data_IF_404351224296
#
_entry.id   IF_404351224296
#
_cell.length_a   1.000
_cell.length_b   1.000
_cell.length_c   1.000
_cell.angle_alpha   90.00
_cell.angle_beta   90.00
_cell.angle_gamma   90.00
#
_symmetry.space_group_name_H-M   'P 1'
#
loop_
_entity.id
_entity.type
_entity.pdbx_description
1 polymer ?
#
# COMPACT_ATOMS: atom_id res chain seq x y z
N UNK A 1 62.04 -17.18 -5.21
CA UNK A 1 60.74 -15.91 -5.63
C UNK A 1 59.46 -16.61 -5.48
N UNK A 2 58.53 -17.07 -4.03
CA UNK A 2 57.12 -17.30 -4.34
C UNK A 2 56.82 -16.20 -4.20
N UNK A 3 55.70 -15.76 -5.85
CA UNK A 3 54.61 -15.03 -6.10
C UNK A 3 53.22 -15.66 -5.37
N UNK A 4 52.99 -15.40 -4.82
CA UNK A 4 51.60 -15.47 -3.58
C UNK A 4 50.38 -14.48 -4.22
N UNK A 5 49.59 -15.24 -5.36
CA UNK A 5 48.60 -14.18 -5.71
C UNK A 5 47.67 -14.70 -5.11
N UNK A 6 47.20 -13.69 -4.03
CA UNK A 6 45.59 -13.95 -2.91
C UNK A 6 44.96 -13.02 -4.14
N UNK A 7 44.03 -13.89 -4.40
CA UNK A 7 42.70 -13.93 -5.32
C UNK A 7 41.43 -13.37 -4.44
N UNK A 8 41.33 -12.26 -4.33
CA UNK A 8 40.21 -11.44 -3.26
C UNK A 8 39.02 -11.98 -4.73
N UNK A 9 38.26 -12.75 -3.50
CA UNK A 9 37.04 -12.92 -3.84
C UNK A 9 36.19 -12.37 -2.90
N UNK A 10 35.81 -11.12 -3.72
CA UNK A 10 34.53 -10.50 -3.32
C UNK A 10 33.44 -10.89 -3.31
N UNK A 11 32.94 -12.10 -2.55
CA UNK A 11 31.44 -12.28 -2.22
C UNK A 11 30.57 -10.96 -2.17
N UNK A 12 29.91 -10.79 -3.18
CA UNK A 12 28.72 -9.62 -2.39
C UNK A 12 27.40 -10.52 -1.84
N UNK A 13 27.31 -10.69 -0.58
CA UNK A 13 26.43 -11.41 0.34
C UNK A 13 25.26 -10.17 0.31
N UNK A 14 24.85 -10.20 -1.06
CA UNK A 14 23.18 -9.37 -0.76
C UNK A 14 22.41 -9.88 0.56
N UNK A 15 22.49 -8.76 1.21
CA UNK A 15 21.25 -8.43 2.33
C UNK A 15 20.00 -9.14 2.19
N UNK A 16 19.62 -10.08 1.95
CA UNK A 16 18.53 -10.70 1.98
C UNK A 16 17.96 -10.51 4.07
N UNK A 17 17.14 -9.17 4.03
CA UNK A 17 17.01 -8.65 5.39
C UNK A 17 16.66 -9.70 6.06
N UNK A 18 16.94 -10.76 6.80
CA UNK A 18 16.65 -11.77 7.31
C UNK A 18 15.08 -11.39 8.09
N UNK A 19 14.00 -12.17 8.03
CA UNK A 19 12.91 -12.52 8.32
C UNK A 19 12.60 -13.26 9.35
N UNK A 20 12.77 -12.34 10.66
CA UNK A 20 12.15 -12.83 11.85
C UNK A 20 10.92 -13.91 12.23
N UNK A 21 9.83 -13.92 11.27
CA UNK A 21 8.83 -14.64 11.58
C UNK A 21 9.69 -16.00 11.07
N UNK A 22 8.52 -16.45 11.79
CA UNK A 22 8.64 -18.58 11.84
C UNK A 22 7.87 -18.80 10.88
N UNK A 23 8.26 -19.56 9.83
CA UNK A 23 7.25 -19.88 9.18
C UNK A 23 7.74 -20.84 7.51
N UNK A 24 6.53 -21.03 6.98
CA UNK A 24 7.27 -21.70 5.03
C UNK A 24 7.03 -20.50 4.25
N UNK A 25 8.62 -20.55 3.40
CA UNK A 25 8.58 -19.18 2.63
C UNK A 25 8.04 -19.90 1.34
N UNK A 26 7.17 -18.99 0.77
CA UNK A 26 6.38 -19.55 -0.06
C UNK A 26 6.41 -18.21 -1.54
N UNK A 27 6.06 -18.66 -2.35
CA UNK A 27 5.68 -17.69 -3.22
C UNK A 27 4.78 -18.06 -4.32
N UNK A 28 4.09 -17.29 -4.65
CA UNK A 28 2.93 -16.84 -5.24
C UNK A 28 2.49 -15.74 -6.58
N UNK A 29 1.71 -16.00 -7.58
CA UNK A 29 1.70 -14.82 -8.25
C UNK A 29 -0.02 -15.19 -8.25
N UNK A 30 -0.27 -13.97 -8.78
CA UNK A 30 -1.87 -13.52 -8.17
C UNK A 30 -2.45 -11.82 -8.24
N UNK A 31 -3.40 -11.65 -8.27
CA UNK A 31 -3.85 -9.90 -8.37
C UNK A 31 -3.53 -9.66 -7.64
N UNK A 32 -3.14 -8.40 -7.53
CA UNK A 32 -3.00 -7.45 -6.03
C UNK A 32 -4.24 -6.20 -6.10
N UNK A 33 -5.06 -6.09 -4.91
CA UNK A 33 -6.27 -5.36 -4.98
C UNK A 33 -6.42 -4.85 -3.31
N UNK A 34 -6.98 -3.59 -3.38
CA UNK A 34 -7.16 -3.24 -1.76
C UNK A 34 -8.62 -3.74 -1.52
N UNK A 35 -8.73 -3.88 -0.24
CA UNK A 35 -9.47 -4.07 0.57
C UNK A 35 -10.99 -3.33 0.69
N UNK A 36 -10.67 -2.49 0.14
CA UNK A 36 -11.87 -1.49 -0.37
C UNK A 36 -12.90 -1.48 -1.02
N UNK A 37 -12.35 -2.17 -2.33
CA UNK A 37 -12.99 -2.69 -3.74
C UNK A 37 -12.87 -4.02 -3.71
N UNK A 38 -12.67 -5.10 -2.79
CA UNK A 38 -13.11 -6.09 -2.38
C UNK A 38 -14.32 -6.05 -1.47
N UNK A 39 -14.28 -5.81 -0.20
CA UNK A 39 -15.13 -5.67 1.14
C UNK A 39 -16.63 -4.50 0.13
N UNK A 40 -16.56 -3.74 -0.78
CA UNK A 40 -18.00 -3.50 -0.92
C UNK A 40 -18.55 -4.08 -2.35
N UNK A 41 -17.84 -4.96 -2.75
CA UNK A 41 -17.99 -6.18 -3.97
C UNK A 41 -17.49 -5.41 -5.70
N UNK A 42 -17.65 -4.02 -5.27
CA UNK A 42 -17.29 -3.36 -6.84
C UNK A 42 -16.17 -2.51 -7.16
N UNK A 43 -15.84 -2.50 -8.58
CA UNK A 43 -14.67 -1.42 -8.25
C UNK A 43 -15.24 0.11 -8.30
N UNK A 44 -14.58 0.67 -7.59
CA UNK A 44 -14.67 2.00 -6.90
C UNK A 44 -14.73 3.04 -8.81
N UNK A 45 -14.20 2.59 -9.62
CA UNK A 45 -14.36 3.22 -10.94
C UNK A 45 -14.90 2.64 -11.95
N UNK A 46 -15.68 1.62 -11.87
CA UNK A 46 -16.38 0.68 -12.08
C UNK A 46 -17.27 -0.04 -11.26
N UNK A 47 -18.40 0.58 -10.98
CA UNK A 47 -19.53 -0.04 -9.96
C UNK A 47 -20.23 -0.95 -10.24
N UNK A 48 -20.12 -1.48 -11.55
CA UNK A 48 -20.99 -2.25 -12.16
C UNK A 48 -20.20 -3.56 -12.47
N UNK A 49 -18.91 -3.66 -11.88
CA UNK A 49 -17.65 -4.96 -12.15
C UNK A 49 -17.65 -5.69 -10.90
N UNK A 50 -17.91 -6.58 -10.62
CA UNK A 50 -17.76 -7.43 -9.45
C UNK A 50 -16.38 -8.04 -9.21
N UNK A 51 -15.37 -7.66 -8.06
CA UNK A 51 -14.10 -7.11 -7.91
C UNK A 51 -13.75 -8.72 -7.88
N UNK A 52 -13.99 -9.84 -6.88
CA UNK A 52 -13.55 -11.03 -7.28
C UNK A 52 -13.80 -12.05 -8.40
N UNK A 53 -14.87 -11.34 -9.20
CA UNK A 53 -15.05 -11.94 -10.82
C UNK A 53 -14.03 -11.73 -11.86
N UNK A 54 -13.98 -10.60 -11.90
CA UNK A 54 -13.36 -9.71 -13.12
C UNK A 54 -12.03 -8.86 -12.21
N UNK A 55 -10.63 -9.59 -11.12
CA UNK A 55 -9.49 -8.63 -10.86
C UNK A 55 -8.91 -7.74 -12.14
N UNK A 56 -9.02 -8.92 -13.53
CA UNK A 56 -8.36 -7.97 -14.57
C UNK A 56 -7.91 -6.91 -14.58
N UNK A 57 -9.93 -6.40 -14.28
CA UNK A 57 -9.96 -4.61 -15.00
C UNK A 57 -9.96 -3.68 -13.58
N UNK A 58 -9.50 -4.59 -12.63
CA UNK A 58 -9.18 -3.37 -11.20
C UNK A 58 -7.82 -2.37 -11.61
N UNK A 59 -7.69 -0.69 -11.85
CA UNK A 59 -7.50 -0.26 -12.21
C UNK A 59 -6.28 0.60 -11.35
N UNK A 60 -5.11 0.70 -12.26
CA UNK A 60 -3.97 1.56 -11.31
C UNK A 60 -4.21 2.39 -10.30
N UNK A 61 -5.63 3.32 -10.83
CA UNK A 61 -5.59 4.54 -10.09
C UNK A 61 -6.29 3.88 -8.68
N UNK A 62 -7.36 2.81 -8.79
CA UNK A 62 -7.60 2.71 -7.55
C UNK A 62 -5.98 2.28 -6.77
N UNK A 63 -5.52 1.12 -7.11
CA UNK A 63 -4.33 0.91 -6.27
C UNK A 63 -3.27 2.26 -5.60
N UNK A 64 -3.41 3.44 -6.28
CA UNK A 64 -2.07 4.36 -6.07
C UNK A 64 -2.56 5.85 -5.61
N UNK A 65 -4.10 5.84 -6.42
CA UNK A 65 -4.43 7.69 -6.49
C UNK A 65 -5.63 7.90 -4.95
N UNK A 66 -6.43 6.84 -5.41
CA UNK A 66 -7.73 6.53 -4.58
C UNK A 66 -7.54 6.16 -2.57
N UNK A 67 -7.56 7.52 -2.22
CA UNK A 67 -7.22 7.05 -0.84
C UNK A 67 -8.16 6.12 0.05
N UNK A 68 -8.98 5.72 -0.03
CA UNK A 68 -10.07 4.83 0.48
C UNK A 68 -9.62 3.00 0.00
N UNK A 69 -9.26 3.26 -1.14
CA UNK A 69 -8.49 2.00 -1.49
C UNK A 69 -6.83 1.80 -0.94
N UNK A 70 -6.10 2.81 -0.95
CA UNK A 70 -4.81 2.81 -0.65
C UNK A 70 -4.74 2.56 1.35
N UNK A 71 -5.72 3.60 1.70
CA UNK A 71 -5.93 2.83 2.95
C UNK A 71 -6.10 1.73 3.41
N UNK A 72 -7.08 1.56 2.83
CA UNK A 72 -7.72 0.17 3.24
C UNK A 72 -7.02 -1.39 3.55
N UNK A 73 -5.28 -0.93 3.24
CA UNK A 73 -4.58 -2.24 3.10
C UNK A 73 -5.08 -3.25 1.84
N UNK A 74 -4.07 -3.85 1.23
CA UNK A 74 -3.70 -4.58 0.27
C UNK A 74 -3.66 -6.07 0.34
N UNK A 75 -4.36 -6.81 -0.49
CA UNK A 75 -4.23 -8.75 -0.40
C UNK A 75 -3.64 -9.12 -1.46
N UNK A 76 -3.39 -10.01 -1.89
CA UNK A 76 -2.94 -11.07 -2.98
C UNK A 76 -4.06 -12.08 -3.10
N UNK A 77 -4.47 -12.09 -4.04
CA UNK A 77 -5.91 -12.96 -4.92
C UNK A 77 -5.18 -14.68 -4.78
N UNK A 78 -5.86 -15.62 -4.52
CA UNK A 78 -5.70 -16.81 -5.05
C UNK A 78 -6.66 -17.06 -5.89
N UNK A 79 -6.67 -17.68 -7.25
CA UNK A 79 -7.17 -18.32 -8.41
C UNK A 79 -8.52 -18.84 -8.09
N UNK A 80 -9.38 -19.36 -8.55
CA UNK A 80 -10.98 -19.72 -8.33
C UNK A 80 -10.51 -21.32 -8.54
N UNK A 81 -10.94 -22.12 -7.16
CA UNK A 81 -10.62 -23.31 -7.16
C UNK A 81 -11.60 -24.67 -8.70
N UNK A 82 -12.44 -23.64 -9.27
CA UNK A 82 -13.08 -24.52 -10.09
C UNK A 82 -13.80 -23.89 -11.01
N UNK A 83 -14.35 -24.34 -12.57
CA UNK A 83 -15.56 -23.43 -13.18
C UNK A 83 -16.69 -22.71 -12.14
N UNK A 84 -16.74 -21.34 -12.21
CA UNK A 84 -17.80 -20.22 -11.90
C UNK A 84 -17.70 -20.21 -10.56
N UNK A 85 -16.05 -20.55 -9.81
CA UNK A 85 -15.96 -19.93 -8.61
C UNK A 85 -15.08 -18.64 -8.87
N UNK A 86 -14.86 -17.83 -7.63
CA UNK A 86 -14.63 -16.56 -7.80
C UNK A 86 -13.06 -16.61 -7.27
N UNK A 87 -12.30 -15.69 -7.38
CA UNK A 87 -10.97 -15.13 -6.33
C UNK A 87 -11.23 -15.23 -5.16
N UNK A 88 -10.13 -15.49 -4.23
CA UNK A 88 -10.32 -15.63 -3.56
C UNK A 88 -9.11 -14.32 -2.41
N UNK A 89 -9.21 -14.20 -1.08
CA UNK A 89 -8.14 -13.81 -0.70
C UNK A 89 -6.97 -14.88 -0.23
N UNK A 90 -5.80 -14.75 -0.79
CA UNK A 90 -4.98 -16.12 -0.03
C UNK A 90 -4.45 -15.36 1.06
N UNK A 91 -3.67 -14.08 0.94
CA UNK A 91 -2.88 -13.11 1.74
C UNK A 91 -3.17 -11.80 2.34
N UNK A 92 -3.71 -11.14 3.30
CA UNK A 92 -3.37 -9.95 3.61
C UNK A 92 -2.06 -9.36 3.32
N UNK A 93 -1.45 -8.30 2.76
CA UNK A 93 -0.28 -7.94 2.44
C UNK A 93 -0.07 -6.75 3.59
N UNK A 94 -0.29 -6.44 4.52
CA UNK A 94 -0.23 -5.69 5.55
C UNK A 94 0.83 -4.63 5.43
N UNK A 95 0.73 -3.66 6.48
CA UNK A 95 1.46 -2.15 6.11
C UNK A 95 2.59 -2.48 4.98
N UNK A 96 3.38 -3.33 5.09
CA UNK A 96 4.74 -3.53 4.43
C UNK A 96 4.49 -4.11 3.21
N UNK A 97 3.80 -5.02 3.19
CA UNK A 97 3.11 -5.46 1.15
C UNK A 97 2.42 -4.16 0.88
N UNK A 98 1.60 -3.91 1.63
CA UNK A 98 0.59 -2.57 1.20
C UNK A 98 1.69 -1.61 0.22
N UNK A 99 2.52 -0.76 1.30
CA UNK A 99 3.40 0.20 0.58
C UNK A 99 4.55 -0.14 -0.09
N UNK A 100 4.69 -1.77 -0.58
CA UNK A 100 5.44 -2.30 -0.91
C UNK A 100 4.75 -2.64 -2.76
N UNK A 101 3.87 -3.05 -2.69
CA UNK A 101 2.14 -3.25 -3.42
C UNK A 101 2.02 -1.37 -4.19
N UNK A 102 1.63 -0.57 -3.59
CA UNK A 102 1.79 0.20 -4.26
C UNK A 102 2.79 0.94 -4.78
N UNK A 103 4.06 1.17 -4.29
CA UNK A 103 5.51 1.68 -5.15
C UNK A 103 5.18 0.78 -6.77
N UNK A 104 5.25 -0.79 -6.55
CA UNK A 104 5.16 -0.99 -7.61
C UNK A 104 4.00 -0.99 -8.71
N UNK A 105 3.04 -0.81 -8.12
CA UNK A 105 1.80 -0.36 -8.85
C UNK A 105 1.73 1.08 -9.61
N UNK A 106 3.27 1.95 -8.97
CA UNK A 106 3.14 3.41 -9.27
C UNK A 106 4.16 3.30 -10.44
N UNK A 107 4.81 2.54 -10.30
CA UNK A 107 5.94 2.18 -11.54
C UNK A 107 5.64 1.51 -12.85
N UNK A 108 4.21 0.14 -12.27
CA UNK A 108 3.59 -0.23 -13.57
C UNK A 108 2.32 0.84 -14.23
N UNK A 109 2.44 1.72 -13.54
CA UNK A 109 1.35 2.90 -14.55
C UNK A 109 1.73 3.13 -15.94
N UNK A 110 3.12 3.35 -16.37
CA UNK A 110 4.10 4.05 -17.45
C UNK A 110 3.66 2.67 -18.41
N UNK A 111 2.78 1.48 -18.13
CA UNK A 111 3.02 0.43 -18.90
C UNK A 111 1.72 -0.18 -19.16
N UNK A 112 0.90 0.13 -18.02
CA UNK A 112 -0.56 -0.24 -18.11
C UNK A 112 -1.49 0.46 -17.03
N UNK A 113 -2.90 0.28 -17.44
CA UNK A 113 -3.86 1.08 -16.87
C UNK A 113 -4.60 -0.13 -15.88
N UNK A 114 -4.68 -1.75 -15.58
CA UNK A 114 -5.40 -2.64 -14.65
C UNK A 114 -4.79 -3.45 -14.81
N UNK A 115 -5.41 -4.72 -13.70
CA UNK A 115 -4.94 -5.63 -13.85
C UNK A 115 -3.86 -5.99 -13.44
N UNK A 116 -3.17 -5.20 -12.20
CA UNK A 116 -1.89 -5.52 -11.81
C UNK A 116 -1.92 -6.46 -10.87
N UNK A 117 -1.01 -7.60 -11.30
CA UNK A 117 -0.86 -9.19 -11.26
C UNK A 117 0.48 -9.35 -11.07
N UNK A 118 1.00 -9.82 -10.08
CA UNK A 118 2.66 -10.04 -9.88
C UNK A 118 2.71 -11.45 -8.65
N UNK A 119 4.21 -11.00 -8.87
CA UNK A 119 4.96 -12.71 -7.84
C UNK A 119 5.24 -12.17 -6.70
N UNK A 120 4.86 -12.63 -5.79
CA UNK A 120 5.54 -12.35 -4.36
C UNK A 120 5.77 -13.44 -3.85
N UNK A 121 7.24 -13.19 -3.34
CA UNK A 121 8.23 -14.03 -1.74
C UNK A 121 7.56 -13.51 -0.24
N UNK A 122 7.42 -14.23 0.47
CA UNK A 122 7.34 -14.25 1.96
C UNK A 122 7.52 -15.45 2.91
N UNK A 123 6.75 -15.33 3.99
CA UNK A 123 6.71 -16.28 5.02
C UNK A 123 5.54 -16.20 5.47
N UNK A 124 4.72 -17.50 5.64
CA UNK A 124 3.55 -17.77 5.64
C UNK A 124 3.74 -18.15 7.05
N UNK A 125 3.47 -17.96 8.43
CA UNK A 125 3.40 -18.01 9.89
C UNK A 125 2.26 -18.78 10.14
N UNK A 126 1.20 -18.74 8.80
CA UNK A 126 0.14 -19.50 9.49
C UNK A 126 -1.11 -18.84 9.59
N UNK A 127 -0.77 -17.40 10.21
CA UNK A 127 -1.73 -16.61 10.07
C UNK A 127 -2.27 -15.84 8.13
N UNK A 128 -3.61 -14.55 8.57
CA UNK A 128 -3.43 -14.60 7.41
C UNK A 128 -2.90 -13.42 6.64
N UNK A 129 -2.35 -12.99 6.78
CA UNK A 129 -0.99 -12.18 6.54
C UNK A 129 0.45 -12.36 6.18
N UNK A 130 0.65 -12.34 5.11
CA UNK A 130 1.98 -12.59 4.41
C UNK A 130 3.12 -11.70 4.70
N UNK A 131 3.84 -12.57 5.98
CA UNK A 131 5.27 -11.89 6.26
C UNK A 131 6.33 -11.55 5.22
N UNK A 132 7.23 -10.84 5.63
CA UNK A 132 8.70 -10.49 4.97
C UNK A 132 8.55 -10.40 3.38
N UNK A 133 7.72 -9.95 2.57
CA UNK A 133 6.81 -10.06 1.56
C UNK A 133 8.47 -8.73 0.40
N UNK A 134 8.10 -9.85 -0.81
CA UNK A 134 8.68 -8.83 -1.77
C UNK A 134 8.05 -9.32 -2.94
N UNK A 135 8.00 -8.44 -3.78
CA UNK A 135 8.05 -8.84 -5.27
C UNK A 135 8.40 -8.62 -6.52
N UNK A 136 8.41 -9.84 -7.01
CA UNK A 136 9.43 -9.72 -8.31
C UNK A 136 8.92 -8.64 -9.28
N UNK A 137 10.61 -8.50 -10.20
CA UNK A 137 10.40 -6.85 -10.74
C UNK A 137 9.15 -7.45 -12.31
N UNK A 138 9.64 -8.41 -12.55
CA UNK A 138 8.55 -8.75 -13.60
C UNK A 138 6.92 -8.93 -12.94
N UNK A 139 5.76 -8.27 -13.51
CA UNK A 139 4.78 -7.94 -13.15
C UNK A 139 3.88 -8.13 -14.15
N UNK A 140 2.70 -8.19 -13.94
CA UNK A 140 1.83 -8.35 -15.50
C UNK A 140 0.76 -6.83 -15.12
N UNK A 141 0.47 -6.00 -16.23
CA UNK A 141 -0.48 -5.39 -16.43
C UNK A 141 -1.39 -5.23 -17.81
N UNK A 142 -2.64 -4.79 -17.97
CA UNK A 142 -2.92 -5.24 -18.94
C UNK A 142 -2.89 -6.48 -20.48
N UNK A 143 -2.93 -7.51 -19.52
CA UNK A 143 -2.48 -8.72 -19.58
C UNK A 143 -1.56 -8.79 -20.40
N UNK A 144 -0.48 -8.04 -19.99
CA UNK A 144 1.32 -8.22 -20.24
C UNK A 144 2.32 -7.91 -19.66
N UNK A 145 3.42 -8.77 -19.61
CA UNK A 145 4.46 -9.14 -18.85
C UNK A 145 5.17 -7.80 -18.75
N UNK A 146 5.74 -7.19 -17.88
CA UNK A 146 6.65 -6.14 -17.83
C UNK A 146 7.45 -6.27 -16.92
N UNK A 147 8.81 -6.00 -17.09
CA UNK A 147 9.95 -5.95 -16.12
C UNK A 147 10.39 -4.58 -15.86
N UNK A 148 9.81 -4.25 -15.01
CA UNK A 148 10.10 -2.47 -13.86
C UNK A 148 11.80 -2.84 -13.52
N UNK A 149 12.33 -1.58 -14.13
CA UNK A 149 13.72 -1.53 -13.65
C UNK A 149 13.98 -0.97 -12.55
N UNK A 150 14.85 -1.01 -11.72
CA UNK A 150 15.51 -0.59 -10.30
C UNK A 150 15.19 0.95 -10.42
N UNK A 151 14.94 1.74 -11.61
CA UNK A 151 15.09 2.87 -11.29
C UNK A 151 13.43 3.12 -11.63
N UNK A 152 12.77 2.29 -11.68
CA UNK A 152 11.24 2.85 -12.01
C UNK A 152 10.56 2.81 -11.13
N UNK A 153 11.19 1.47 -10.29
CA UNK A 153 10.79 1.24 -8.56
C UNK A 153 11.67 2.13 -8.17
N UNK A 154 12.15 2.96 -8.15
CA UNK A 154 13.14 3.79 -7.55
C UNK A 154 12.38 5.09 -7.26
N UNK A 155 11.68 5.43 -8.58
CA UNK A 155 11.27 6.65 -9.01
C UNK A 155 9.73 7.11 -8.56
N UNK A 156 9.42 6.13 -8.53
CA UNK A 156 7.79 5.57 -7.80
C UNK A 156 7.75 6.63 -6.42
N UNK A 157 7.85 7.94 -6.75
CA UNK A 157 7.51 8.50 -5.44
C UNK A 157 5.88 8.27 -4.95
N UNK A 158 6.00 7.38 -3.75
CA UNK A 158 5.04 7.28 -2.53
C UNK A 158 4.85 8.44 -2.29
N UNK A 159 3.47 9.19 -2.59
CA UNK A 159 3.48 10.55 -2.29
C UNK A 159 3.13 9.98 -0.25
N UNK A 160 3.42 11.10 0.52
CA UNK A 160 3.70 10.71 1.73
C UNK A 160 2.26 10.08 2.18
N UNK A 161 2.42 8.85 2.45
CA UNK A 161 0.98 8.61 3.91
C UNK A 161 1.45 9.04 5.04
N UNK A 162 1.99 10.14 5.40
CA UNK A 162 2.23 10.81 6.30
C UNK A 162 1.12 10.61 7.22
N UNK A 163 1.09 9.20 7.78
CA UNK A 163 0.27 9.06 9.29
C UNK A 163 1.72 10.00 10.46
N UNK A 164 1.54 11.53 10.34
CA UNK A 164 2.20 12.14 11.11
C UNK A 164 1.26 11.70 12.85
N UNK A 165 2.11 10.94 13.73
CA UNK A 165 1.78 10.99 15.16
C UNK A 165 1.88 12.08 15.81
N UNK A 166 0.61 13.02 15.95
CA UNK A 166 -0.12 13.51 16.70
C UNK A 166 0.52 13.65 17.89
N UNK A 167 1.95 13.70 18.26
CA UNK A 167 2.48 14.32 19.94
C UNK A 167 2.50 15.69 19.93
N UNK A 168 0.60 16.02 20.38
CA UNK A 168 0.19 16.83 21.14
C UNK A 168 1.21 17.13 22.60
N UNK A 169 1.98 18.13 22.50
CA UNK A 169 2.87 18.53 23.22
C UNK A 169 2.03 19.02 23.77
N UNK A 170 1.27 19.42 25.00
CA UNK A 170 0.02 20.42 25.53
C UNK A 170 1.40 20.78 26.40
N UNK A 171 1.75 22.28 26.03
CA UNK A 171 2.54 23.48 26.83
C UNK A 171 0.99 24.17 27.33
N UNK A 172 1.29 24.40 28.89
CA UNK A 172 0.34 24.95 29.59
C UNK A 172 0.49 26.20 29.27
N UNK A 173 -0.75 27.18 28.53
CA UNK A 173 -0.66 28.79 28.64
C UNK A 173 -2.01 29.02 29.55
N UNK A 174 -1.20 29.36 30.86
CA UNK A 174 -1.98 30.44 31.47
C UNK A 174 -3.36 31.40 30.89
N UNK A 175 -4.49 31.75 31.28
CA UNK A 175 -5.47 32.48 31.77
C UNK A 175 -5.19 33.77 31.15
N UNK A 176 -4.74 35.13 30.17
CA UNK A 176 -4.95 36.29 31.13
C UNK A 176 -6.48 37.11 30.41
N UNK A 177 -7.28 37.39 30.99
CA UNK A 177 -8.27 37.88 30.28
C UNK A 177 -7.44 39.38 30.40
N UNK A 178 -8.14 40.44 29.55
CA UNK A 178 -8.85 41.30 30.05
C UNK A 178 -9.74 42.16 28.27
N UNK A 179 -10.65 42.52 28.18
CA UNK A 179 -11.19 44.02 28.04
C UNK A 179 -11.06 44.17 26.73
N UNK A 180 -12.28 44.32 26.29
CA UNK A 180 -12.45 45.28 24.99
C UNK A 180 -14.07 45.77 25.44
N UNK A 181 -14.21 47.13 25.61
CA UNK A 181 -15.03 47.74 25.38
C UNK A 181 -16.44 47.84 24.30
N UNK A 182 -17.28 47.32 24.50
CA UNK A 182 -18.43 47.51 23.58
C UNK A 182 -19.64 48.62 24.13
N UNK A 183 -19.70 49.63 24.01
CA UNK A 183 -21.20 51.20 24.23
C UNK A 183 -22.19 50.31 23.79
N UNK A 184 -23.43 51.08 24.09
CA UNK A 184 -24.83 51.31 24.09
C UNK A 184 -25.47 50.53 25.15
N UNK A 185 -26.67 51.29 25.72
CA UNK A 185 -27.66 52.49 24.88
C UNK A 185 -27.99 52.86 26.60
N UNK A 186 -28.32 54.30 26.75
CA UNK A 186 -29.38 55.10 27.47
C UNK A 186 -30.56 55.04 26.80
N UNK A 187 -31.45 55.18 27.65
CA UNK A 187 -32.62 55.57 27.16
C UNK A 187 -33.70 54.21 27.85
N UNK A 188 -34.87 54.63 29.05
CA UNK A 188 -34.91 56.11 29.50
C UNK A 188 -35.73 55.32 30.85
N UNK A 189 -35.72 56.08 32.25
CA UNK A 189 -36.84 55.85 32.99
C UNK A 189 -36.56 57.13 33.65
N UNK A 190 -37.42 58.09 33.47
CA UNK A 190 -37.70 58.90 35.37
C UNK A 190 -38.70 60.00 34.18
N UNK A 191 -40.30 60.02 34.22
CA UNK A 191 -41.17 61.14 33.87
C UNK A 191 -41.82 60.44 34.54
N UNK A 192 -42.19 61.68 35.98
CA UNK A 192 -43.24 61.90 36.81
C UNK A 192 -43.42 60.62 38.06
#
# INVERSE_FOLDING_TARGET
MFHQLLKLFLVLTSAAGNCLFNGKDVTMSGFIMDNYCIDQGFMVDNPTTPTLVHPEVHSIHCLVDVKACTDSMFAILAPPEGPNSNYTIKYQLGKNGTALAIKYAMAARNYGKRGFNATINGVDDGTSELKCISIEKTIMVDSKAVTLSATDVASATIMPMDMQPNNATKTNGAQQATSLMVLIAIMALFGI
#
